data_IF_593242157469
#
_entry.id   IF_593242157469
#
_cell.length_a   1.000
_cell.length_b   1.000
_cell.length_c   1.000
_cell.angle_alpha   90.00
_cell.angle_beta   90.00
_cell.angle_gamma   90.00
#
_symmetry.space_group_name_H-M   'P 1'
#
loop_
_entity.id
_entity.type
_entity.pdbx_description
1 polymer ?
#
# COMPACT_ATOMS: atom_id res chain seq x y z
N UNK A 1 -10.28 1.94 -4.22
CA UNK A 1 -10.38 0.49 -4.44
C UNK A 1 -11.81 0.57 -3.46
N UNK A 2 -12.83 -0.44 -3.57
CA UNK A 2 -13.99 -0.82 -2.58
C UNK A 2 -13.62 -2.20 -2.04
N UNK A 3 -13.41 -2.22 -0.32
CA UNK A 3 -13.22 -3.09 0.40
C UNK A 3 -14.59 -3.66 1.00
N UNK A 4 -14.23 -4.87 1.32
CA UNK A 4 -15.91 -5.03 2.07
C UNK A 4 -15.12 -5.46 3.14
N UNK A 5 -15.43 -4.96 4.55
CA UNK A 5 -14.92 -5.66 5.61
C UNK A 5 -15.38 -6.91 6.20
N UNK A 6 -14.35 -8.03 6.52
CA UNK A 6 -14.55 -9.33 6.49
C UNK A 6 -15.16 -9.23 8.16
N UNK A 7 -15.08 -8.46 9.15
CA UNK A 7 -15.81 -8.50 10.17
C UNK A 7 -16.83 -7.73 10.50
N UNK A 8 -17.71 -6.95 9.79
CA UNK A 8 -18.47 -6.18 10.07
C UNK A 8 -19.58 -6.30 8.91
N UNK A 9 -18.92 -6.80 7.42
CA UNK A 9 -19.32 -6.49 6.18
C UNK A 9 -19.80 -5.64 5.71
N UNK A 10 -19.40 -4.17 6.07
CA UNK A 10 -20.24 -3.11 5.80
C UNK A 10 -18.80 -2.86 4.38
N UNK A 11 -19.12 -2.63 3.43
CA UNK A 11 -18.35 -1.51 2.61
C UNK A 11 -17.45 -0.10 2.76
N UNK A 12 -16.24 -0.27 2.21
CA UNK A 12 -15.73 0.85 2.85
C UNK A 12 -14.95 1.43 1.42
N UNK A 13 -14.59 2.67 1.12
CA UNK A 13 -13.39 2.76 0.02
C UNK A 13 -12.18 3.25 0.51
N UNK A 14 -10.71 2.49 -0.13
CA UNK A 14 -9.82 3.08 -0.13
C UNK A 14 -9.32 3.99 -1.18
N UNK A 15 -9.06 4.96 -1.22
CA UNK A 15 -8.93 6.05 -1.91
C UNK A 15 -7.68 6.21 -2.73
N UNK A 16 -7.82 6.54 -4.05
CA UNK A 16 -6.42 6.78 -4.87
C UNK A 16 -5.38 6.96 -4.15
N UNK A 17 -4.90 7.97 -3.91
CA UNK A 17 -3.75 8.34 -2.68
C UNK A 17 -3.59 7.93 -1.91
N UNK A 18 -4.45 6.80 -1.02
CA UNK A 18 -4.07 5.79 0.41
C UNK A 18 -4.01 4.03 -0.68
N UNK A 19 -3.92 4.04 -1.93
CA UNK A 19 -3.49 3.04 -2.37
C UNK A 19 -2.24 3.29 -3.17
N UNK A 20 -1.68 4.05 -3.58
CA UNK A 20 -0.39 4.69 -3.88
C UNK A 20 0.06 4.69 -2.80
N UNK A 21 -0.11 5.44 -1.53
CA UNK A 21 0.71 5.17 -0.58
C UNK A 21 0.96 4.26 0.04
N UNK A 22 -0.01 3.24 -0.04
CA UNK A 22 -0.08 1.49 0.09
C UNK A 22 0.90 0.74 -0.47
N UNK A 23 1.06 0.65 -2.12
CA UNK A 23 2.03 0.57 -2.32
C UNK A 23 3.48 1.15 -2.65
N UNK A 24 3.61 2.04 -2.13
CA UNK A 24 5.25 2.73 -1.62
C UNK A 24 5.63 2.06 -0.20
N UNK A 25 4.62 2.16 0.64
CA UNK A 25 5.57 1.18 1.81
C UNK A 25 5.31 0.01 2.03
N UNK A 26 4.95 -0.88 1.33
CA UNK A 26 4.75 -2.31 0.44
C UNK A 26 6.42 -2.44 -0.03
N UNK A 27 6.90 -1.29 -1.13
CA UNK A 27 7.67 -1.76 -1.47
C UNK A 27 8.62 -1.32 -0.69
N UNK A 28 8.99 -0.28 0.20
CA UNK A 28 10.00 -0.21 0.92
C UNK A 28 10.17 -1.10 1.83
N UNK A 29 9.38 -1.63 2.26
CA UNK A 29 9.25 -2.77 3.62
C UNK A 29 9.30 -3.92 3.09
N UNK A 30 9.66 -4.81 1.63
CA UNK A 30 9.66 -5.13 0.87
C UNK A 30 8.11 -6.53 1.32
N UNK A 31 6.71 -6.19 1.99
CA UNK A 31 5.53 -6.46 2.51
C UNK A 31 4.72 -7.17 1.46
N UNK A 32 4.01 -7.94 1.59
CA UNK A 32 2.85 -8.88 0.65
C UNK A 32 2.03 -8.21 0.83
N UNK A 33 1.45 -7.53 1.98
CA UNK A 33 0.17 -6.83 2.40
C UNK A 33 0.22 -5.92 2.84
N UNK A 34 -0.85 -4.86 2.68
CA UNK A 34 -1.17 -3.35 3.63
C UNK A 34 -2.29 -3.82 4.41
N UNK A 35 -2.19 -3.40 5.72
CA UNK A 35 -3.64 -3.31 6.86
C UNK A 35 -4.48 -1.86 6.55
N UNK A 36 -5.50 -2.54 6.91
CA UNK A 36 -6.44 -1.06 6.39
C UNK A 36 -7.38 -0.83 7.52
N UNK A 37 -7.47 0.07 8.34
CA UNK A 37 -8.48 -0.02 9.76
C UNK A 37 -10.01 0.45 9.20
N UNK A 38 -11.23 -0.17 9.07
CA UNK A 38 -12.09 -0.50 8.33
C UNK A 38 -12.64 1.17 9.16
N UNK A 39 -13.18 1.78 8.90
CA UNK A 39 -13.94 3.27 9.66
C UNK A 39 -15.53 2.86 10.63
N UNK A 40 -15.95 1.78 10.22
CA UNK A 40 -17.05 1.42 10.44
C UNK A 40 -17.19 0.47 11.72
N UNK A 41 -15.79 -0.51 11.95
CA UNK A 41 -16.03 -1.28 13.16
C UNK A 41 -14.55 -1.26 13.73
N UNK A 42 -13.62 -0.70 13.11
CA UNK A 42 -12.51 -0.60 13.60
C UNK A 42 -11.17 -1.80 13.75
N UNK A 43 -11.65 -2.40 12.80
CA UNK A 43 -11.10 -3.80 12.80
C UNK A 43 -9.96 -3.85 11.39
N UNK A 44 -8.92 -4.46 11.18
CA UNK A 44 -7.92 -4.17 10.47
C UNK A 44 -8.11 -5.56 9.10
N UNK A 45 -8.23 -4.98 7.99
CA UNK A 45 -8.44 -5.57 7.06
C UNK A 45 -7.38 -5.65 6.05
N UNK A 46 -6.66 -7.30 5.48
CA UNK A 46 -5.35 -7.28 4.90
C UNK A 46 -5.95 -6.93 3.29
N UNK A 47 -5.24 -6.20 2.92
CA UNK A 47 -5.53 -5.99 0.96
C UNK A 47 -4.29 -6.15 0.57
N UNK A 48 -4.07 -7.22 -0.48
CA UNK A 48 -2.84 -7.87 -0.66
C UNK A 48 -2.12 -7.05 -1.63
N UNK A 49 -0.90 -7.01 -1.96
CA UNK A 49 0.15 -6.09 -2.95
C UNK A 49 -0.79 -6.03 -4.30
N UNK A 50 -1.27 -7.40 -4.43
CA UNK A 50 -1.77 -7.43 -6.18
C UNK A 50 -3.32 -7.05 -6.54
N UNK A 51 -4.20 -6.62 -5.12
CA UNK A 51 -5.68 -6.18 -4.91
C UNK A 51 -5.42 -4.29 -5.26
N UNK A 52 -3.91 -3.59 -4.40
CA UNK A 52 -3.51 -2.50 -4.33
C UNK A 52 -3.13 -1.93 -5.99
N UNK A 53 -2.35 -2.72 -6.41
CA UNK A 53 -2.03 -3.21 -8.54
C UNK A 53 -2.99 -2.80 -8.99
N UNK A 54 -4.22 -3.90 -8.94
CA UNK A 54 -5.41 -3.73 -9.63
C UNK A 54 -5.88 -2.60 -9.52
N UNK A 55 -6.21 -2.14 -8.46
CA UNK A 55 -6.92 -1.02 -8.10
C UNK A 55 -5.49 0.53 -8.30
N UNK A 56 -4.53 0.70 -8.80
CA UNK A 56 -3.58 1.60 -9.51
C UNK A 56 -2.64 0.90 -10.79
N UNK A 57 -3.49 1.04 -11.69
CA UNK A 57 -3.03 0.07 -13.19
C UNK A 57 -1.85 1.30 -13.04
N UNK A 58 -1.86 3.01 -12.77
CA UNK A 58 -0.90 3.77 -13.43
C UNK A 58 -0.09 3.85 -11.88
N UNK A 59 0.36 2.99 -11.46
CA UNK A 59 1.33 3.58 -10.04
C UNK A 59 2.64 2.42 -10.70
N UNK A 60 3.68 3.43 -10.52
CA UNK A 60 4.99 3.10 -10.68
C UNK A 60 5.69 3.01 -9.60
N UNK A 61 6.10 1.71 -9.15
CA UNK A 61 7.77 2.05 -8.29
C UNK A 61 8.52 2.73 -8.61
N UNK A 62 8.33 3.98 -7.39
CA UNK A 62 9.55 4.65 -7.49
C UNK A 62 10.72 3.52 -7.15
N UNK A 63 11.66 3.90 -8.02
CA UNK A 63 13.40 3.20 -8.06
C UNK A 63 13.53 4.02 -6.50
N UNK A 64 13.95 3.11 -5.27
CA UNK A 64 14.48 3.74 -4.69
C UNK A 64 15.70 4.48 -4.81
N UNK A 65 15.73 5.89 -5.29
CA UNK A 65 16.89 6.54 -5.35
C UNK A 65 18.04 6.06 -4.54
N UNK A 66 19.23 5.54 -5.42
CA UNK A 66 20.25 4.55 -4.83
C UNK A 66 20.88 5.90 -4.36
N UNK A 67 21.22 6.37 -3.17
CA UNK A 67 21.66 7.10 -2.60
C UNK A 67 23.18 7.59 -3.01
N UNK A 68 23.62 8.62 -3.72
CA UNK A 68 24.91 8.33 -4.27
C UNK A 68 25.67 7.91 -3.27
N UNK A 69 26.25 6.89 -3.19
CA UNK A 69 27.28 5.90 -2.65
C UNK A 69 28.51 7.40 -2.79
N UNK A 70 28.92 7.90 -1.79
CA UNK A 70 30.11 9.16 -1.33
C UNK A 70 31.02 8.38 -1.85
N UNK A 71 32.05 8.47 -3.02
CA UNK A 71 33.27 8.39 -3.31
C UNK A 71 33.87 8.12 -1.91
N UNK A 72 34.94 7.10 -1.00
CA UNK A 72 35.77 6.75 -0.02
C UNK A 72 37.20 7.45 -1.38
N UNK A 73 37.27 8.94 -0.44
CA UNK A 73 38.76 9.78 -0.80
C UNK A 73 39.41 9.58 0.65
N UNK A 74 40.68 8.95 0.54
CA UNK A 74 41.86 8.71 -0.18
C UNK A 74 42.64 8.53 1.49
#
# INVERSE_FOLDING_TARGET
MQIRCYHCHKPFALGREAVHQALDELTASNFGHYNVVCPHCRRVNRVSRQELLHAAPDWTARQPQESPTEPTQG
#
